data_IF_400214173985
#
_entry.id   IF_400214173985
#
_cell.length_a   1.000
_cell.length_b   1.000
_cell.length_c   1.000
_cell.angle_alpha   90.00
_cell.angle_beta   90.00
_cell.angle_gamma   90.00
#
_symmetry.space_group_name_H-M   'P 1'
#
loop_
_entity.id
_entity.type
_entity.pdbx_description
1 polymer ?
#
# COMPACT_ATOMS: atom_id res chain seq x y z
N UNK A 1 -36.22 24.20 -40.90
CA UNK A 1 -35.38 24.89 -40.07
C UNK A 1 -35.24 24.52 -38.94
N UNK A 2 -35.87 23.70 -37.86
CA UNK A 2 -36.36 23.45 -36.66
C UNK A 2 -35.37 22.33 -36.35
N UNK A 3 -34.30 21.40 -37.18
CA UNK A 3 -33.21 20.54 -36.75
C UNK A 3 -31.87 21.36 -37.01
N UNK A 4 -31.84 22.34 -37.35
CA UNK A 4 -30.18 23.11 -37.19
C UNK A 4 -29.90 23.68 -35.50
N UNK A 5 -30.76 23.98 -35.00
CA UNK A 5 -30.89 24.59 -33.89
C UNK A 5 -30.83 23.07 -32.93
N UNK A 6 -31.63 22.17 -32.77
CA UNK A 6 -31.47 21.28 -31.88
C UNK A 6 -30.32 20.59 -31.93
N UNK A 7 -29.26 20.83 -32.93
CA UNK A 7 -27.84 19.97 -33.24
C UNK A 7 -27.12 20.64 -32.20
N UNK A 8 -27.03 22.38 -32.59
CA UNK A 8 -25.96 23.04 -31.97
C UNK A 8 -26.29 23.09 -30.48
N UNK A 9 -27.31 22.94 -29.92
CA UNK A 9 -27.68 23.04 -28.08
C UNK A 9 -27.20 21.44 -28.17
N UNK A 10 -27.18 20.61 -28.22
CA UNK A 10 -26.87 19.38 -28.09
C UNK A 10 -25.15 19.22 -28.01
N UNK A 11 -24.76 19.88 -29.01
CA UNK A 11 -22.98 19.78 -29.17
C UNK A 11 -22.62 21.11 -27.92
N UNK A 12 -23.46 21.97 -27.36
CA UNK A 12 -23.11 22.95 -26.28
C UNK A 12 -23.36 22.27 -25.43
N UNK A 13 -24.71 21.09 -24.98
CA UNK A 13 -24.32 20.89 -23.88
C UNK A 13 -23.20 19.60 -23.32
N UNK A 14 -22.52 19.31 -24.67
CA UNK A 14 -21.84 18.13 -24.92
C UNK A 14 -19.64 18.82 -24.11
N UNK A 15 -20.26 19.77 -24.63
CA UNK A 15 -19.26 21.20 -24.33
C UNK A 15 -19.24 21.82 -22.95
N UNK A 16 -20.56 21.68 -22.15
CA UNK A 16 -20.75 21.73 -21.13
C UNK A 16 -20.62 21.18 -19.61
N UNK A 17 -20.82 19.81 -20.20
CA UNK A 17 -20.27 18.14 -19.58
C UNK A 17 -19.09 18.15 -19.74
N UNK A 18 -17.70 18.78 -20.59
CA UNK A 18 -16.60 18.29 -20.65
C UNK A 18 -15.56 18.76 -19.41
N UNK A 19 -15.95 19.36 -18.16
CA UNK A 19 -15.28 20.47 -17.45
C UNK A 19 -15.71 19.85 -15.75
N UNK A 20 -16.23 18.43 -15.85
CA UNK A 20 -16.10 18.18 -14.36
C UNK A 20 -14.85 17.38 -14.00
N UNK A 21 -13.63 18.65 -13.50
CA UNK A 21 -12.53 18.14 -12.83
C UNK A 21 -12.13 16.65 -12.21
N UNK A 22 -12.00 15.77 -12.12
CA UNK A 22 -12.33 14.36 -11.26
C UNK A 22 -11.30 15.09 -10.56
N UNK A 23 -12.13 14.89 -9.10
CA UNK A 23 -11.23 15.00 -7.77
C UNK A 23 -10.41 13.80 -7.56
N UNK A 24 -9.33 13.44 -7.22
CA UNK A 24 -9.25 12.90 -6.57
C UNK A 24 -8.62 12.18 -4.95
N UNK A 25 -8.77 11.76 -4.46
CA UNK A 25 -8.42 11.56 -2.58
C UNK A 25 -6.77 11.26 -2.88
N UNK A 26 -6.72 12.04 -1.79
CA UNK A 26 -4.92 12.30 -1.10
C UNK A 26 -5.41 12.29 0.25
N UNK A 27 -4.63 11.25 0.64
CA UNK A 27 -4.42 10.41 2.32
C UNK A 27 -3.24 11.69 2.37
N UNK A 28 -3.48 12.53 3.59
CA UNK A 28 -2.02 13.02 4.36
C UNK A 28 -2.02 12.83 5.59
N UNK A 29 -0.44 11.80 5.82
CA UNK A 29 -0.17 11.74 7.19
C UNK A 29 0.70 12.93 7.33
N UNK A 30 0.49 13.14 9.29
CA UNK A 30 1.07 13.74 9.86
C UNK A 30 1.42 13.68 11.06
N UNK A 31 2.20 13.88 12.01
CA UNK A 31 2.41 13.85 13.51
C UNK A 31 1.44 14.57 14.15
N UNK A 32 0.51 14.35 15.22
CA UNK A 32 -0.42 15.50 15.63
C UNK A 32 0.18 16.12 16.78
N UNK A 33 1.45 15.71 16.91
CA UNK A 33 2.03 16.67 18.37
C UNK A 33 2.62 17.96 17.85
N UNK A 34 3.02 17.77 16.93
CA UNK A 34 3.93 18.84 15.90
C UNK A 34 3.16 19.43 14.90
N UNK A 35 2.79 18.99 14.10
CA UNK A 35 2.53 19.32 12.65
C UNK A 35 0.69 19.09 12.70
N UNK A 36 -0.29 19.23 13.89
CA UNK A 36 -1.51 20.08 14.39
C UNK A 36 -1.87 21.20 13.48
N UNK A 37 -3.14 21.56 13.01
CA UNK A 37 -4.07 23.06 12.50
C UNK A 37 -4.26 23.07 11.33
N UNK A 38 -3.55 23.73 10.70
CA UNK A 38 -3.79 23.96 9.41
C UNK A 38 -3.02 23.68 8.32
N UNK A 39 -3.27 22.68 6.94
CA UNK A 39 -2.54 22.74 6.10
C UNK A 39 -3.69 23.34 4.65
N UNK A 40 -2.99 24.45 4.43
CA UNK A 40 -3.23 25.56 3.44
C UNK A 40 -2.84 24.53 1.52
N UNK A 41 -3.44 24.82 0.66
CA UNK A 41 -3.55 24.10 -0.49
C UNK A 41 -4.08 25.31 -1.52
N UNK A 42 -2.62 25.39 -2.15
CA UNK A 42 -2.87 26.79 -3.05
C UNK A 42 -3.43 27.98 -3.02
N UNK A 43 -3.05 28.33 -1.39
CA UNK A 43 -3.48 29.39 -0.86
C UNK A 43 -4.94 29.53 -0.53
N UNK A 44 -6.09 28.60 -1.15
CA UNK A 44 -7.23 28.79 -0.77
C UNK A 44 -7.56 27.82 -0.48
N UNK A 45 -7.23 26.81 0.02
CA UNK A 45 -8.60 25.63 0.87
C UNK A 45 -7.25 25.43 1.82
N UNK A 46 -8.11 25.23 3.34
CA UNK A 46 -7.37 25.31 4.19
C UNK A 46 -8.25 23.85 4.68
N UNK A 47 -7.56 22.82 5.31
CA UNK A 47 -7.48 21.87 5.57
C UNK A 47 -7.31 21.35 6.95
N UNK A 48 -7.94 20.99 8.09
CA UNK A 48 -7.59 21.36 9.14
C UNK A 48 -7.09 19.51 9.63
N UNK A 49 -6.04 19.49 10.27
CA UNK A 49 -5.35 18.47 10.72
C UNK A 49 -5.71 18.32 11.87
N UNK A 50 -6.13 17.33 12.43
CA UNK A 50 -6.72 17.32 13.87
C UNK A 50 -5.13 16.87 15.11
N UNK A 51 -5.15 16.87 16.46
CA UNK A 51 -4.50 16.36 17.40
C UNK A 51 -4.90 14.85 17.47
N UNK A 52 -5.71 14.66 17.19
CA UNK A 52 -6.19 13.38 17.92
C UNK A 52 -6.19 12.03 16.40
N UNK A 53 -5.87 12.14 15.05
CA UNK A 53 -5.86 11.53 14.11
C UNK A 53 -4.36 11.65 13.63
N UNK A 54 -3.13 10.56 13.10
CA UNK A 54 -2.20 10.90 12.34
C UNK A 54 -2.42 11.02 10.86
N UNK A 55 -3.81 11.17 10.50
CA UNK A 55 -3.89 11.06 8.87
C UNK A 55 -5.41 12.00 8.86
N UNK A 56 -5.83 12.15 7.13
CA UNK A 56 -6.52 12.77 6.78
C UNK A 56 -6.91 12.60 5.39
N UNK A 57 -8.17 12.31 4.87
CA UNK A 57 -8.13 12.38 3.36
C UNK A 57 -8.93 13.76 2.80
N UNK A 58 -8.29 14.48 2.10
CA UNK A 58 -8.63 15.52 1.36
C UNK A 58 -8.77 14.92 -0.17
N UNK A 59 -9.49 15.99 -0.79
CA UNK A 59 -9.83 15.73 -2.73
C UNK A 59 -9.18 16.86 -3.12
N UNK A 60 -8.21 16.57 -4.02
CA UNK A 60 -8.28 18.09 -4.79
C UNK A 60 -7.76 17.11 -6.17
N UNK A 61 -7.82 18.59 -7.09
CA UNK A 61 -7.69 18.27 -8.66
C UNK A 61 -6.35 17.50 -8.78
N UNK A 62 -6.22 16.52 -9.79
CA UNK A 62 -4.69 16.32 -10.34
C UNK A 62 -4.06 17.39 -11.21
N UNK A 63 -2.08 17.48 -10.53
CA UNK A 63 -1.80 18.82 -11.00
C UNK A 63 -1.14 19.13 -9.99
N UNK A 64 -0.19 20.08 -10.17
CA UNK A 64 0.63 20.78 -9.32
C UNK A 64 0.30 21.10 -8.23
N UNK A 65 0.17 21.06 -6.75
CA UNK A 65 -0.56 21.86 -6.11
C UNK A 65 0.56 22.68 -5.01
N UNK A 66 0.98 23.71 -4.34
CA UNK A 66 1.13 24.69 -3.50
C UNK A 66 0.86 24.19 -1.69
N UNK A 67 1.63 23.55 -1.38
CA UNK A 67 0.90 23.00 0.11
C UNK A 67 1.59 23.85 1.22
N UNK A 68 1.06 24.09 2.22
CA UNK A 68 1.99 25.20 3.54
C UNK A 68 1.15 24.82 4.27
N UNK A 69 1.94 23.95 5.40
CA UNK A 69 1.42 23.28 6.92
C UNK A 69 1.61 24.87 8.17
N UNK A 70 0.52 25.14 8.58
CA UNK A 70 0.52 26.19 9.51
C UNK A 70 1.39 27.69 8.91
N UNK A 71 1.97 28.00 9.35
CA UNK A 71 2.80 29.35 8.90
C UNK A 71 4.20 29.06 8.43
N UNK A 72 4.16 27.84 7.92
CA UNK A 72 6.04 27.03 7.64
C UNK A 72 5.89 27.39 6.18
N UNK A 73 7.09 26.92 6.01
CA UNK A 73 8.03 26.61 4.38
C UNK A 73 6.87 25.66 3.23
N UNK A 74 6.82 26.98 2.36
CA UNK A 74 5.41 26.38 0.82
C UNK A 74 6.63 25.04 0.53
N UNK A 75 6.04 23.95 -0.20
CA UNK A 75 6.08 22.93 -1.12
C UNK A 75 5.54 22.80 -1.95
N UNK A 76 5.85 22.35 -3.19
CA UNK A 76 4.86 21.91 -4.54
C UNK A 76 5.01 20.56 -4.56
N UNK A 77 3.65 19.71 -5.03
CA UNK A 77 4.03 18.56 -5.35
C UNK A 77 2.95 18.12 -6.12
N UNK A 78 3.25 17.07 -7.19
CA UNK A 78 2.11 17.15 -8.38
C UNK A 78 1.46 15.58 -7.86
N UNK A 79 0.26 15.61 -8.11
CA UNK A 79 -0.91 15.00 -7.36
C UNK A 79 -1.17 14.31 -8.73
N UNK A 80 -0.95 13.12 -9.03
CA UNK A 80 -1.22 12.16 -10.12
C UNK A 80 -2.74 12.03 -10.21
N UNK A 81 -3.49 11.55 -11.35
CA UNK A 81 -5.18 11.59 -11.42
C UNK A 81 -5.73 10.14 -10.20
N UNK A 82 -4.68 9.51 -10.13
CA UNK A 82 -5.13 8.16 -9.13
C UNK A 82 -4.93 8.84 -7.52
N UNK A 83 -4.30 9.92 -7.38
CA UNK A 83 -4.72 10.15 -5.90
C UNK A 83 -2.73 9.85 -5.38
N UNK A 84 -2.87 9.28 -3.61
CA UNK A 84 -1.77 9.19 -3.33
C UNK A 84 -2.09 9.47 -1.68
N UNK A 85 -0.79 8.96 -0.94
CA UNK A 85 -0.52 9.36 -0.01
C UNK A 85 0.50 10.87 -0.02
N UNK A 86 0.03 11.98 0.66
CA UNK A 86 1.35 13.33 1.17
C UNK A 86 1.88 12.81 2.34
N UNK A 87 3.22 12.46 2.41
CA UNK A 87 3.81 12.72 3.79
C UNK A 87 4.12 13.68 4.45
N UNK A 88 3.88 14.12 5.27
CA UNK A 88 3.72 15.47 5.66
C UNK A 88 5.26 15.30 6.78
N UNK A 89 5.43 14.17 7.42
CA UNK A 89 5.95 13.14 8.49
C UNK A 89 6.98 12.79 8.60
N UNK A 90 7.46 12.68 6.93
CA UNK A 90 8.44 11.92 6.18
C UNK A 90 9.11 10.50 6.87
N UNK A 91 7.88 10.43 7.43
CA UNK A 91 7.42 8.77 7.69
C UNK A 91 8.12 7.33 6.54
N UNK A 92 8.29 6.55 6.90
CA UNK A 92 8.50 5.44 6.03
C UNK A 92 7.00 4.42 6.08
N UNK A 93 6.69 4.27 5.15
CA UNK A 93 6.03 3.52 4.38
C UNK A 93 6.08 2.28 3.93
N UNK A 94 4.77 1.08 4.14
CA UNK A 94 5.22 0.11 3.47
C UNK A 94 3.85 -0.26 2.72
N UNK A 95 3.61 -0.23 1.25
CA UNK A 95 2.53 -1.38 0.42
C UNK A 95 2.38 -2.87 1.11
N UNK A 96 1.76 -3.08 1.83
CA UNK A 96 1.20 -4.95 2.31
C UNK A 96 0.50 -5.84 1.69
N UNK A 97 0.03 -6.11 1.39
CA UNK A 97 -0.90 -7.15 0.72
C UNK A 97 -1.73 -8.47 1.52
N UNK A 98 -2.69 -8.42 0.79
CA UNK A 98 -3.78 -9.54 1.44
C UNK A 98 -4.16 -10.42 0.30
N UNK A 99 -4.44 -11.68 0.03
CA UNK A 99 -4.89 -12.47 -0.93
C UNK A 99 -6.36 -12.39 -0.32
N UNK A 100 -7.40 -12.64 -1.49
CA UNK A 100 -8.73 -13.20 -1.07
C UNK A 100 -8.70 -14.27 -2.50
N UNK A 101 -9.28 -15.19 -2.02
CA UNK A 101 -10.10 -16.33 -2.53
C UNK A 101 -11.65 -15.93 -2.98
N UNK A 102 -11.71 -15.81 -4.61
CA UNK A 102 -13.44 -15.89 -4.79
C UNK A 102 -13.88 -17.84 -4.53
N UNK A 103 -14.60 -17.70 -3.80
CA UNK A 103 -15.62 -18.93 -4.06
C UNK A 103 -15.39 -20.34 -2.88
N UNK A 104 -16.82 -20.02 -2.32
CA UNK A 104 -16.99 -21.49 -1.67
C UNK A 104 -16.37 -22.18 -0.78
N UNK A 105 -16.28 -21.44 0.65
CA UNK A 105 -16.73 -22.28 1.66
C UNK A 105 -16.54 -21.79 3.19
N UNK A 106 -16.81 -20.82 4.01
CA UNK A 106 -16.87 -20.49 5.26
C UNK A 106 -15.70 -20.83 5.94
N UNK A 107 -14.78 -22.34 5.78
CA UNK A 107 -13.99 -22.67 6.55
C UNK A 107 -13.10 -22.69 6.19
N UNK A 108 -12.52 -22.01 5.09
CA UNK A 108 -11.18 -21.95 4.51
C UNK A 108 -10.53 -20.59 4.86
N UNK A 109 -9.90 -19.97 5.14
CA UNK A 109 -9.28 -19.01 4.86
C UNK A 109 -8.14 -18.78 3.63
N UNK A 110 -7.86 -20.23 3.70
CA UNK A 110 -6.39 -20.65 2.98
C UNK A 110 -6.83 -22.00 2.37
N UNK A 111 -7.99 -21.95 1.27
CA UNK A 111 -7.90 -23.18 0.66
C UNK A 111 -6.89 -23.17 -0.68
N UNK A 112 -6.15 -24.90 -0.54
CA UNK A 112 -5.18 -24.86 -1.31
C UNK A 112 -5.52 -24.31 -2.96
N UNK A 113 -4.81 -23.57 -3.06
CA UNK A 113 -4.48 -23.60 -4.80
C UNK A 113 -2.96 -23.18 -5.08
N UNK A 114 -2.80 -24.65 -6.15
CA UNK A 114 -1.05 -25.18 -5.95
C UNK A 114 -0.55 -23.88 -7.59
N UNK A 115 -1.75 -23.09 -8.60
CA UNK A 115 -1.20 -22.52 -9.01
C UNK A 115 -0.63 -21.29 -9.27
N UNK A 116 -0.13 -20.88 -8.71
CA UNK A 116 0.67 -19.33 -8.28
C UNK A 116 2.15 -19.06 -9.01
N UNK A 117 2.67 -19.66 -9.93
CA UNK A 117 4.15 -19.74 -10.28
C UNK A 117 4.03 -17.94 -10.65
N UNK A 118 5.41 -17.91 -9.68
CA UNK A 118 6.27 -16.69 -9.72
C UNK A 118 6.05 -15.34 -8.97
N UNK A 119 5.10 -14.95 -8.17
CA UNK A 119 5.23 -13.31 -7.49
C UNK A 119 5.91 -13.99 -5.99
N UNK A 120 7.03 -14.01 -5.78
CA UNK A 120 6.96 -14.10 -4.12
C UNK A 120 7.42 -12.82 -3.66
N UNK A 121 6.94 -12.32 -2.42
CA UNK A 121 6.14 -11.52 -2.00
C UNK A 121 7.33 -10.95 -0.72
N UNK A 122 7.98 -10.32 -0.91
CA UNK A 122 8.71 -9.32 0.20
C UNK A 122 9.26 -7.97 0.14
N UNK A 123 9.17 -7.37 1.16
CA UNK A 123 10.48 -6.00 1.56
C UNK A 123 11.57 -6.27 1.86
N UNK A 124 12.30 -5.46 1.87
CA UNK A 124 13.78 -5.23 2.72
C UNK A 124 13.46 -4.02 3.62
N UNK A 125 13.66 -4.15 4.78
CA UNK A 125 13.81 -2.64 5.34
C UNK A 125 14.60 -2.97 7.01
N UNK A 126 15.75 -2.18 6.78
CA UNK A 126 16.57 -1.74 7.59
C UNK A 126 17.52 -3.62 8.28
N UNK A 127 18.11 -3.63 6.65
CA UNK A 127 18.65 -5.37 6.76
C UNK A 127 17.88 -6.21 7.03
N UNK A 128 16.67 -6.47 7.14
CA UNK A 128 15.84 -7.53 7.79
C UNK A 128 15.17 -7.46 6.12
N UNK A 129 14.61 -8.89 5.93
CA UNK A 129 13.72 -9.08 4.83
C UNK A 129 12.39 -10.02 5.30
N UNK A 130 11.14 -9.51 4.83
CA UNK A 130 10.57 -10.08 5.41
C UNK A 130 9.17 -10.35 4.31
N UNK A 131 9.16 -11.62 4.52
CA UNK A 131 8.75 -12.35 3.27
C UNK A 131 7.34 -13.35 3.46
N UNK A 132 6.42 -12.85 2.54
CA UNK A 132 5.14 -13.22 3.02
C UNK A 132 5.08 -14.68 2.59
N UNK A 133 4.23 -15.39 3.66
CA UNK A 133 4.28 -16.93 3.33
C UNK A 133 2.68 -16.80 2.43
N UNK A 134 2.83 -17.99 1.25
CA UNK A 134 1.32 -17.92 0.79
C UNK A 134 0.93 -18.98 1.71
N UNK A 135 1.28 -20.10 2.16
CA UNK A 135 0.44 -21.27 3.21
C UNK A 135 1.49 -21.02 4.21
N UNK A 136 0.19 -20.61 5.34
CA UNK A 136 0.52 -20.34 6.80
C UNK A 136 1.40 -21.98 7.04
N UNK A 137 1.17 -23.11 6.55
CA UNK A 137 2.44 -24.21 6.77
C UNK A 137 3.34 -24.70 6.21
N UNK A 138 3.84 -23.64 5.63
CA UNK A 138 5.05 -23.63 4.88
C UNK A 138 6.49 -23.10 5.23
N UNK A 139 6.84 -23.70 5.96
CA UNK A 139 8.55 -23.30 6.00
C UNK A 139 8.83 -22.75 5.28
N UNK A 140 9.67 -21.49 5.15
CA UNK A 140 10.20 -20.64 3.81
C UNK A 140 11.72 -21.37 4.69
N UNK A 141 12.94 -21.95 3.49
CA UNK A 141 13.81 -21.95 3.84
C UNK A 141 15.01 -21.03 3.14
N UNK A 142 16.18 -20.72 3.82
CA UNK A 142 16.97 -19.24 3.98
C UNK A 142 17.51 -19.47 1.94
N UNK A 143 17.74 -21.09 1.70
CA UNK A 143 18.07 -21.30 0.44
C UNK A 143 17.01 -21.04 -0.68
N UNK A 144 15.87 -20.89 -0.15
CA UNK A 144 15.18 -20.59 -1.04
C UNK A 144 14.54 -18.73 -0.78
N UNK A 145 14.75 -18.03 0.10
CA UNK A 145 14.52 -16.91 0.20
C UNK A 145 16.17 -16.23 -0.81
N UNK A 146 17.15 -16.75 -0.73
CA UNK A 146 18.15 -16.54 -1.77
C UNK A 146 18.09 -16.51 -3.10
N UNK A 147 17.66 -17.49 -3.20
CA UNK A 147 17.55 -17.98 -4.81
C UNK A 147 16.47 -16.34 -4.96
N UNK A 148 15.26 -16.59 -4.38
CA UNK A 148 14.39 -15.02 -4.62
C UNK A 148 15.21 -13.89 -4.43
N UNK A 149 15.85 -13.44 -4.29
CA UNK A 149 17.11 -12.19 -3.97
C UNK A 149 17.63 -12.28 -4.90
N UNK A 150 18.43 -13.30 -5.37
CA UNK A 150 19.11 -13.34 -6.45
C UNK A 150 18.35 -13.24 -7.60
N UNK A 151 17.20 -14.15 -8.08
CA UNK A 151 16.06 -13.58 -8.86
C UNK A 151 15.45 -12.07 -9.10
N UNK A 152 15.29 -11.58 -7.86
CA UNK A 152 14.78 -10.13 -7.82
C UNK A 152 15.97 -9.16 -8.64
N UNK A 153 17.22 -9.17 -8.01
CA UNK A 153 18.22 -8.45 -8.58
C UNK A 153 18.66 -8.71 -10.13
N UNK A 154 18.59 -9.89 -10.97
CA UNK A 154 18.76 -9.79 -11.94
C UNK A 154 18.01 -9.76 -13.01
N UNK A 155 16.24 -9.57 -12.75
CA UNK A 155 15.55 -9.73 -13.05
C UNK A 155 14.87 -8.21 -13.99
N UNK A 156 15.45 -7.16 -13.27
CA UNK A 156 14.63 -5.69 -13.36
C UNK A 156 13.17 -6.15 -13.15
N UNK A 157 12.49 -6.78 -12.67
CA UNK A 157 11.20 -7.26 -12.82
C UNK A 157 10.71 -6.72 -11.45
N UNK A 158 9.81 -5.86 -11.09
CA UNK A 158 9.66 -5.49 -9.51
C UNK A 158 7.99 -6.61 -9.80
N UNK A 159 8.47 -7.88 -9.62
CA UNK A 159 7.53 -8.77 -8.99
C UNK A 159 6.85 -8.84 -7.48
N UNK A 160 7.48 -7.68 -6.52
CA UNK A 160 6.82 -7.68 -5.26
C UNK A 160 5.23 -6.64 -5.38
N UNK A 161 4.59 -7.19 -5.39
CA UNK A 161 3.35 -6.41 -4.47
C UNK A 161 3.69 -5.74 -2.77
N UNK A 162 4.61 -6.07 -2.58
CA UNK A 162 5.23 -5.32 -1.32
C UNK A 162 6.33 -4.74 -1.67
N UNK A 163 6.06 -2.72 -1.46
CA UNK A 163 6.91 -1.96 -1.84
C UNK A 163 7.68 -1.39 -0.52
N UNK A 164 8.58 -1.09 -0.21
CA UNK A 164 9.11 0.27 0.75
C UNK A 164 9.71 1.69 0.27
N UNK A 165 8.74 2.62 1.06
CA UNK A 165 8.93 4.04 0.67
C UNK A 165 9.99 4.30 1.50
N UNK A 166 10.68 5.12 1.60
CA UNK A 166 11.61 5.56 2.44
C UNK A 166 11.99 6.83 2.09
N UNK A 167 10.92 7.69 3.34
CA UNK A 167 10.96 9.25 3.39
C UNK A 167 10.45 9.74 2.21
N UNK A 168 9.75 8.91 1.42
CA UNK A 168 8.86 9.61 0.37
C UNK A 168 7.99 10.92 0.53
N UNK A 169 8.57 12.07 0.05
CA UNK A 169 7.21 13.09 -0.10
C UNK A 169 6.00 12.92 -0.06
N UNK A 170 5.59 11.88 -1.17
CA UNK A 170 4.51 11.09 -1.60
C UNK A 170 4.48 10.04 -2.43
N UNK A 171 3.69 9.08 -2.15
CA UNK A 171 3.13 7.72 -2.69
C UNK A 171 2.03 7.69 -3.96
N UNK A 172 2.23 7.63 -4.90
CA UNK A 172 1.29 7.40 -5.77
C UNK A 172 0.31 6.54 -4.88
N UNK A 173 -0.88 6.39 -5.37
CA UNK A 173 -2.13 5.59 -5.14
C UNK A 173 -1.82 4.35 -5.65
N UNK A 174 -0.97 3.27 -5.29
CA UNK A 174 -0.89 1.84 -6.13
C UNK A 174 -1.61 0.85 -5.11
N UNK A 175 -2.13 1.03 -4.07
CA UNK A 175 -2.78 0.19 -2.99
C UNK A 175 -3.99 0.60 -3.08
N UNK A 176 -5.19 -0.40 -2.72
CA UNK A 176 -6.43 -0.94 -2.52
C UNK A 176 -6.81 0.41 -1.24
N UNK A 177 -6.10 -0.18 -0.15
CA UNK A 177 -6.56 0.87 1.15
C UNK A 177 -5.61 1.42 1.68
N UNK A 178 -6.21 2.90 2.52
CA UNK A 178 -5.47 3.66 2.86
C UNK A 178 -5.08 3.41 4.06
N UNK A 179 -4.44 4.48 5.20
CA UNK A 179 -3.82 4.35 6.00
C UNK A 179 -5.18 4.09 7.30
N UNK A 180 -6.45 4.55 6.94
CA UNK A 180 -7.27 4.65 8.37
C UNK A 180 -8.57 3.45 7.30
N UNK A 181 -8.22 2.65 6.56
CA UNK A 181 -9.06 1.55 6.06
C UNK A 181 -8.83 0.24 6.25
N UNK A 182 -9.28 -0.83 7.30
CA UNK A 182 -9.23 -1.66 7.45
C UNK A 182 -9.16 -2.57 6.27
N UNK A 183 -8.31 -3.41 5.57
CA UNK A 183 -8.47 -4.53 5.13
C UNK A 183 -10.11 -5.19 5.41
N UNK A 184 -10.84 -5.13 4.34
CA UNK A 184 -11.90 -6.30 4.49
C UNK A 184 -11.66 -7.94 4.82
N UNK A 185 -12.79 -8.34 5.86
CA UNK A 185 -12.75 -10.06 5.99
C UNK A 185 -13.20 -10.55 4.36
N UNK A 186 -13.85 -9.86 3.83
CA UNK A 186 -14.75 -10.57 1.70
C UNK A 186 -14.60 -9.83 1.46
N UNK A 187 -14.29 -9.78 0.13
CA UNK A 187 -14.39 -8.83 -1.32
C UNK A 187 -15.46 -9.42 -2.16
N UNK A 188 -16.09 -8.87 -2.34
CA UNK A 188 -17.05 -9.50 -3.72
C UNK A 188 -16.93 -8.85 -4.97
N UNK A 189 -16.52 -9.97 -5.56
CA UNK A 189 -16.02 -9.95 -7.00
C UNK A 189 -17.42 -10.50 -7.74
N UNK A 190 -17.81 -9.40 -8.55
CA UNK A 190 -19.15 -9.75 -9.31
C UNK A 190 -18.41 -10.26 -10.68
N UNK A 191 -18.67 -11.97 -10.56
CA UNK A 191 -18.21 -12.80 -11.71
C UNK A 191 -19.16 -12.42 -12.97
N UNK A 192 -18.64 -11.90 -13.85
CA UNK A 192 -19.45 -11.95 -15.18
C UNK A 192 -19.34 -13.02 -16.00
N UNK A 193 -19.59 -14.48 -15.85
CA UNK A 193 -19.70 -15.26 -16.46
C UNK A 193 -20.15 -16.79 -16.12
N UNK A 194 -21.33 -16.65 -16.92
CA UNK A 194 -21.99 -17.99 -17.06
C UNK A 194 -20.80 -19.71 -16.77
N UNK A 195 -21.62 -20.13 -15.83
CA UNK A 195 -21.19 -21.79 -16.25
C UNK A 195 -20.11 -22.50 -15.98
N UNK A 196 -19.20 -21.72 -14.99
CA UNK A 196 -18.33 -22.56 -14.09
C UNK A 196 -17.72 -21.49 -12.77
N UNK A 197 -17.92 -22.16 -12.07
CA UNK A 197 -16.99 -21.36 -10.97
C UNK A 197 -15.22 -21.15 -10.78
N UNK A 198 -15.00 -20.10 -11.33
CA UNK A 198 -13.52 -20.07 -11.53
C UNK A 198 -13.10 -19.45 -10.00
N UNK A 199 -12.51 -19.96 -9.38
CA UNK A 199 -11.70 -19.02 -8.24
C UNK A 199 -10.62 -18.19 -9.09
N UNK A 200 -10.93 -16.84 -9.01
CA UNK A 200 -9.77 -15.88 -8.88
C UNK A 200 -9.47 -15.87 -7.26
N UNK A 201 -7.86 -15.91 -7.16
CA UNK A 201 -7.12 -14.92 -6.22
C UNK A 201 -7.31 -14.09 -6.71
N UNK A 202 -7.83 -12.74 -5.56
CA UNK A 202 -7.46 -11.60 -6.11
C UNK A 202 -6.21 -10.91 -4.79
N UNK A 203 -5.48 -10.64 -5.20
CA UNK A 203 -4.53 -10.07 -4.39
C UNK A 203 -5.58 -8.09 -3.79
N UNK A 204 -5.05 -7.92 -2.82
CA UNK A 204 -6.08 -6.46 -2.02
C UNK A 204 -4.47 -5.90 -1.87
N UNK A 205 -3.94 -4.43 -1.65
CA UNK A 205 -3.08 -3.93 -0.74
C UNK A 205 -3.53 -2.72 -0.37
N UNK A 206 -2.39 -2.65 0.85
CA UNK A 206 -2.61 -1.35 1.82
C UNK A 206 -1.51 -0.77 2.23
N UNK A 207 -1.44 0.61 2.26
CA UNK A 207 -0.56 1.55 2.76
C UNK A 207 -0.35 1.34 3.82
N UNK A 208 0.99 1.07 4.74
CA UNK A 208 0.83 0.61 6.42
C UNK A 208 2.17 1.65 6.70
N UNK A 209 2.64 2.35 7.99
CA UNK A 209 3.75 2.84 8.00
C UNK A 209 4.36 1.61 8.38
N UNK A 210 5.76 1.95 8.06
CA UNK A 210 6.73 0.63 8.57
C UNK A 210 7.05 0.24 10.00
N UNK A 211 7.23 1.20 10.87
CA UNK A 211 7.46 0.77 12.25
C UNK A 211 5.46 -0.61 12.23
N UNK A 212 5.13 0.16 11.79
CA UNK A 212 3.63 -0.74 12.21
C UNK A 212 3.76 -2.18 11.77
N UNK A 213 4.41 -2.10 10.31
CA UNK A 213 4.82 -3.07 9.60
C UNK A 213 5.48 -3.99 9.94
N UNK A 214 6.73 -3.56 10.62
CA UNK A 214 7.23 -4.47 10.91
C UNK A 214 6.65 -5.34 12.06
N UNK A 215 6.07 -4.13 13.31
CA UNK A 215 5.56 -4.72 14.46
C UNK A 215 4.53 -6.26 14.25
N UNK A 216 3.46 -5.80 12.74
CA UNK A 216 2.39 -6.72 12.33
C UNK A 216 3.37 -7.95 11.98
N UNK A 217 3.86 -7.85 10.89
CA UNK A 217 5.29 -8.78 10.55
C UNK A 217 5.53 -9.94 11.59
N UNK A 218 6.13 -9.38 12.78
CA UNK A 218 6.85 -10.11 14.00
C UNK A 218 6.13 -10.92 15.15
N UNK A 219 4.61 -10.01 14.84
CA UNK A 219 3.31 -11.14 15.48
C UNK A 219 2.78 -11.60 14.73
N UNK A 220 2.83 -12.11 13.67
CA UNK A 220 1.97 -12.79 12.28
C UNK A 220 3.42 -13.59 11.77
N UNK A 221 3.99 -14.86 12.66
CA UNK A 221 4.98 -15.73 12.08
C UNK A 221 4.25 -16.66 11.26
N UNK A 222 2.77 -16.63 11.24
CA UNK A 222 2.45 -17.74 10.46
C UNK A 222 2.27 -17.16 9.35
N UNK A 223 2.09 -15.96 9.07
CA UNK A 223 1.96 -15.33 7.52
C UNK A 223 3.50 -14.43 6.82
N UNK A 224 4.38 -14.10 7.90
CA UNK A 224 5.76 -13.39 7.88
C UNK A 224 7.17 -14.30 8.28
N UNK A 225 7.95 -14.77 7.49
CA UNK A 225 9.27 -15.15 7.71
C UNK A 225 9.80 -13.87 7.77
N UNK A 226 10.76 -13.68 9.18
CA UNK A 226 11.61 -12.56 9.38
C UNK A 226 13.09 -13.03 9.20
N UNK A 227 13.78 -12.18 8.49
CA UNK A 227 14.97 -12.91 8.63
C UNK A 227 16.33 -12.09 8.37
N UNK A 228 16.99 -11.36 9.10
CA UNK A 228 18.38 -10.93 8.48
C UNK A 228 18.68 -11.23 7.37
N UNK A 229 19.48 -9.91 6.04
CA UNK A 229 20.26 -10.54 5.25
C UNK A 229 21.57 -11.31 5.36
N UNK A 230 22.20 -10.49 6.70
CA UNK A 230 23.52 -11.20 6.48
C UNK A 230 23.37 -12.30 6.84
N UNK A 231 22.51 -13.14 8.21
CA UNK A 231 22.69 -14.10 9.23
C UNK A 231 22.05 -14.97 7.22
N UNK A 232 21.61 -15.08 6.23
CA UNK A 232 21.28 -15.52 5.22
C UNK A 232 22.41 -15.52 4.31
N UNK A 233 23.54 -14.46 4.11
CA UNK A 233 24.57 -14.77 3.51
C UNK A 233 25.06 -15.36 4.22
N UNK A 234 25.40 -15.67 5.01
CA UNK A 234 26.40 -15.93 5.99
C UNK A 234 26.15 -17.68 6.04
N UNK A 235 25.28 -18.30 5.61
CA UNK A 235 24.46 -19.87 5.28
C UNK A 235 24.23 -19.97 7.40
N UNK A 236 24.13 -19.31 8.37
CA UNK A 236 24.02 -19.42 9.56
C UNK A 236 22.93 -19.86 9.81
N UNK A 237 22.78 -21.36 9.74
CA UNK A 237 21.53 -22.48 10.28
C UNK A 237 21.36 -22.13 11.91
N UNK A 238 20.56 -21.32 11.93
CA UNK A 238 19.96 -21.48 13.45
C UNK A 238 18.26 -21.28 13.62
N UNK A 239 17.36 -22.04 13.96
CA UNK A 239 15.86 -21.75 14.12
C UNK A 239 15.87 -21.30 15.69
N UNK A 240 16.80 -21.44 16.41
CA UNK A 240 16.84 -21.42 17.60
C UNK A 240 17.79 -19.83 18.29
N UNK A 241 18.42 -19.48 17.74
CA UNK A 241 19.03 -17.85 18.20
C UNK A 241 18.18 -16.91 17.53
N UNK A 242 17.45 -16.83 16.32
CA UNK A 242 16.93 -15.94 16.12
C UNK A 242 15.37 -15.46 17.17
N UNK A 243 15.10 -16.55 17.86
CA UNK A 243 13.86 -15.88 18.29
C UNK A 243 14.72 -15.31 20.06
N UNK A 244 16.15 -15.79 20.34
CA UNK A 244 16.47 -15.00 21.31
C UNK A 244 17.19 -13.60 20.73
N UNK A 245 17.48 -13.45 19.58
CA UNK A 245 17.56 -11.85 19.17
C UNK A 245 16.80 -10.99 18.81
N UNK A 246 15.40 -11.82 18.32
CA UNK A 246 14.09 -11.08 17.99
C UNK A 246 13.53 -10.52 19.37
N UNK A 247 13.77 -10.99 20.12
CA UNK A 247 13.20 -10.92 21.94
C UNK A 247 14.74 -9.61 22.28
N UNK A 248 15.75 -9.96 22.01
CA UNK A 248 16.80 -8.35 22.64
C UNK A 248 16.26 -7.49 21.44
N UNK A 249 16.34 -7.23 20.52
CA UNK A 249 15.87 -6.16 19.27
C UNK A 249 14.33 -5.22 20.04
N UNK A 250 13.56 -6.32 20.65
CA UNK A 250 12.50 -5.79 21.18
C UNK A 250 12.70 -4.92 22.77
N UNK A 251 13.92 -5.37 22.70
CA UNK A 251 14.36 -3.74 24.14
C UNK A 251 15.45 -2.63 23.38
N UNK A 252 13.73 -2.04 22.89
CA UNK A 252 13.98 -0.74 22.38
C UNK A 252 15.33 0.04 22.69
N UNK A 253 15.85 0.68 21.91
CA UNK A 253 16.28 2.13 21.92
C UNK A 253 15.62 2.74 21.34
#
# INVERSE_FOLDING_TARGET
>A
MRFKSAFLLFIFIFLLVSCSKIKTRVEVSYNPSTQKGTLLVDDEFPFKLSADSTSVSILLDPGNHKFKLNNGKEFIQNIPQKGGLLNLNDENFVTLIQPYGSGGDENSIFGNNKDISMNEHFVIIDSMIYFYKKDTLQDISDAHIKKVLEINNKSRVQNSFMEYYEKKKFIPKDWDFGLNEDFPETIKERSSSSGSMRISLTYKSKIIQAPLFKLYAMMTPQYFVVRNLKDIEENKLDKNDDDKKVKEQMKFD
#
